data_IF_903567404411
#
_entry.id   IF_903567404411
#
_cell.length_a   1.000
_cell.length_b   1.000
_cell.length_c   1.000
_cell.angle_alpha   90.00
_cell.angle_beta   90.00
_cell.angle_gamma   90.00
#
_symmetry.space_group_name_H-M   'P 1'
#
loop_
_entity.id
_entity.type
_entity.pdbx_description
1 polymer ?
#
# COMPACT_ATOMS: atom_id res chain seq x y z
N UNK A 1 8.42 -4.19 -11.58
CA UNK A 1 7.88 -4.78 -9.65
C UNK A 1 7.29 -3.59 -9.54
N UNK A 2 6.36 -3.57 -8.21
CA UNK A 2 6.18 -2.32 -7.62
C UNK A 2 5.80 -2.92 -6.41
N UNK A 3 5.63 -2.02 -5.41
CA UNK A 3 5.06 -2.40 -3.73
C UNK A 3 3.91 -1.30 -3.93
N UNK A 4 2.82 -2.18 -3.31
CA UNK A 4 0.97 -1.57 -3.31
C UNK A 4 1.18 -1.31 -1.49
N UNK A 5 0.40 -0.22 -1.47
CA UNK A 5 0.77 0.48 0.09
C UNK A 5 -1.03 0.61 0.51
N UNK A 6 -1.90 0.06 1.35
CA UNK A 6 -2.98 0.17 2.27
C UNK A 6 -3.64 1.19 1.53
N UNK A 7 -3.28 2.34 1.20
CA UNK A 7 -4.27 3.00 0.59
C UNK A 7 -4.40 2.81 -0.73
N UNK A 8 -3.81 2.13 -1.26
CA UNK A 8 -3.85 2.28 -2.83
C UNK A 8 -4.43 0.85 -2.89
N UNK A 9 -4.10 -0.28 -2.55
CA UNK A 9 -5.19 -1.54 -2.07
C UNK A 9 -5.92 -1.51 -1.64
N UNK A 10 -6.79 -0.80 -0.55
CA UNK A 10 -8.18 -0.20 -0.65
C UNK A 10 -8.92 0.32 -1.57
N UNK A 11 -8.04 1.04 -2.77
CA UNK A 11 -8.81 1.60 -3.50
C UNK A 11 -9.11 0.79 -5.09
N UNK A 12 -8.62 -0.66 -4.95
CA UNK A 12 -9.10 -1.75 -5.73
C UNK A 12 -9.56 -2.17 -5.01
N UNK A 13 -10.29 -2.34 -3.82
CA UNK A 13 -11.31 -2.91 -3.49
C UNK A 13 -12.96 -1.88 -3.60
N UNK A 14 -12.72 -0.76 -3.08
CA UNK A 14 -14.05 -0.20 -2.97
C UNK A 14 -13.69 0.95 -4.21
N UNK A 15 -14.93 1.35 -4.50
CA UNK A 15 -14.86 2.66 -5.78
C UNK A 15 -14.53 3.65 -5.14
N UNK A 16 -13.47 4.33 -5.74
CA UNK A 16 -13.50 5.71 -5.47
C UNK A 16 -12.23 5.98 -7.18
N UNK A 17 -12.48 7.40 -6.96
CA UNK A 17 -12.25 8.56 -8.14
C UNK A 17 -11.08 8.02 -9.25
N UNK A 18 -10.07 7.58 -8.28
CA UNK A 18 -8.59 7.33 -8.74
C UNK A 18 -8.48 5.75 -9.11
N UNK A 19 -9.65 5.05 -8.63
CA UNK A 19 -9.88 3.12 -9.28
C UNK A 19 -9.28 2.94 -10.01
N UNK A 20 -9.85 3.63 -11.24
CA UNK A 20 -9.75 3.06 -13.00
C UNK A 20 -8.49 3.01 -13.20
N UNK A 21 -7.98 4.48 -13.05
CA UNK A 21 -6.82 4.72 -13.25
C UNK A 21 -5.79 3.90 -12.68
N UNK A 22 -6.05 3.67 -11.42
CA UNK A 22 -5.01 2.52 -10.15
C UNK A 22 -5.24 0.86 -11.21
N UNK A 23 -6.42 0.57 -11.45
CA UNK A 23 -6.19 -0.69 -12.17
C UNK A 23 -5.71 -1.12 -13.58
N UNK A 24 -5.93 0.10 -14.15
CA UNK A 24 -5.21 0.48 -15.44
C UNK A 24 -3.94 0.05 -15.51
N UNK A 25 -3.01 0.77 -14.46
CA UNK A 25 -1.78 1.18 -14.15
C UNK A 25 -1.43 -0.20 -13.17
N UNK A 26 -2.12 -0.88 -12.81
CA UNK A 26 -1.64 -2.38 -11.88
C UNK A 26 -1.17 -3.48 -12.90
N UNK A 27 -2.02 -3.35 -13.92
CA UNK A 27 -2.69 -4.13 -14.99
C UNK A 27 -1.51 -4.20 -16.26
N UNK A 28 -0.61 -3.11 -15.67
CA UNK A 28 0.52 -2.27 -16.57
C UNK A 28 1.86 -3.43 -15.99
N UNK A 29 1.80 -3.91 -14.63
CA UNK A 29 3.23 -4.17 -13.96
C UNK A 29 3.20 -5.81 -13.91
N UNK A 30 4.45 -6.14 -14.32
CA UNK A 30 5.09 -7.25 -14.24
C UNK A 30 4.80 -8.01 -12.69
N UNK A 31 4.73 -7.14 -11.95
CA UNK A 31 4.30 -7.72 -10.10
C UNK A 31 4.18 -6.68 -9.36
N UNK A 32 3.24 -7.23 -8.46
CA UNK A 32 2.70 -5.99 -7.44
C UNK A 32 2.51 -6.44 -6.40
N UNK A 33 3.75 -6.23 -5.64
CA UNK A 33 4.18 -6.60 -3.79
C UNK A 33 2.80 -6.06 -2.99
N UNK A 34 2.40 -7.22 -2.20
CA UNK A 34 1.49 -6.65 -1.30
C UNK A 34 1.92 -7.10 0.00
N UNK A 35 2.26 -6.52 1.21
CA UNK A 35 3.00 -7.13 2.16
C UNK A 35 2.06 -7.51 3.19
N UNK A 36 2.18 -8.19 4.18
CA UNK A 36 1.54 -9.01 5.31
C UNK A 36 1.06 -7.54 5.86
N UNK A 37 1.55 -6.36 5.76
CA UNK A 37 1.36 -5.09 6.89
C UNK A 37 -0.01 -4.63 5.72
N UNK A 38 0.57 -4.07 4.70
CA UNK A 38 -0.12 -3.70 3.50
C UNK A 38 -2.11 -4.24 3.83
N UNK A 39 -1.82 -5.87 4.22
CA UNK A 39 -2.77 -6.59 3.91
C UNK A 39 -4.11 -6.33 5.12
N UNK A 40 -3.06 -6.96 6.03
CA UNK A 40 -3.27 -6.54 7.71
C UNK A 40 -4.20 -4.78 7.70
N UNK A 41 -3.59 -3.68 7.60
CA UNK A 41 -4.18 -2.65 7.55
C UNK A 41 -5.50 -2.25 7.03
N UNK A 42 -5.65 -2.97 5.65
CA UNK A 42 -7.06 -3.18 4.73
C UNK A 42 -7.86 -3.95 5.10
N UNK A 43 -7.71 -4.93 5.86
CA UNK A 43 -8.45 -5.90 6.82
C UNK A 43 -9.20 -4.95 7.51
N UNK A 44 -7.96 -4.22 8.51
CA UNK A 44 -8.60 -3.16 9.64
C UNK A 44 -9.54 -2.28 9.44
N UNK A 45 -8.95 -1.56 8.15
CA UNK A 45 -10.09 -0.32 7.68
C UNK A 45 -11.17 -0.96 6.88
N UNK A 46 -11.48 -2.23 6.37
CA UNK A 46 -12.33 -2.44 5.93
C UNK A 46 -13.49 -2.70 7.00
N UNK A 47 -13.18 -3.74 8.04
CA UNK A 47 -13.94 -3.98 9.46
C UNK A 47 -14.10 -2.84 10.24
N UNK A 48 -13.37 -1.64 10.15
CA UNK A 48 -13.52 -0.23 10.52
C UNK A 48 -14.99 0.55 9.77
N UNK A 49 -14.73 0.13 8.69
CA UNK A 49 -15.48 1.41 8.17
C UNK A 49 -17.08 0.41 8.01
N UNK A 50 -17.51 -0.74 8.01
CA UNK A 50 -18.33 -2.04 8.29
C UNK A 50 -18.82 -1.48 9.78
N UNK A 51 -17.86 -1.52 10.49
CA UNK A 51 -18.78 -1.34 12.06
C UNK A 51 -18.53 0.33 12.34
N UNK A 52 -18.81 1.17 11.45
CA UNK A 52 -19.02 2.66 11.21
C UNK A 52 -20.78 2.77 10.35
N UNK A 53 -20.82 1.94 9.74
CA UNK A 53 -21.58 2.00 9.25
C UNK A 53 -22.08 2.42 7.41
N UNK A 54 -20.63 2.11 6.83
CA UNK A 54 -20.68 2.52 6.43
C UNK A 54 -21.10 1.74 5.05
N UNK A 55 -20.93 0.50 5.44
CA UNK A 55 -21.49 -1.03 4.46
C UNK A 55 -22.21 -2.21 5.21
N UNK A 56 -22.79 -2.62 4.31
CA UNK A 56 -23.79 -3.60 4.86
C UNK A 56 -22.85 -5.00 5.46
N UNK A 57 -23.21 -5.51 6.38
CA UNK A 57 -21.84 -7.15 6.51
C UNK A 57 -21.71 -7.65 5.27
N UNK A 58 -22.47 -8.01 4.54
CA UNK A 58 -22.79 -8.55 2.95
C UNK A 58 -21.30 -7.79 2.25
N UNK A 59 -21.35 -6.57 2.10
CA UNK A 59 -20.75 -6.20 1.57
C UNK A 59 -18.96 -6.20 1.77
N UNK A 60 -18.97 -5.99 3.05
CA UNK A 60 -17.65 -6.35 4.06
C UNK A 60 -17.29 -7.53 3.57
N UNK A 61 -18.02 -8.47 3.43
CA UNK A 61 -17.67 -9.93 3.09
C UNK A 61 -17.35 -9.71 2.07
N UNK A 62 -17.52 -9.70 0.63
CA UNK A 62 -17.39 -9.20 -0.70
C UNK A 62 -16.23 -8.61 -0.89
N UNK A 63 -15.89 -7.32 0.16
CA UNK A 63 -14.57 -6.92 -0.12
C UNK A 63 -13.33 -7.63 0.60
N UNK A 64 -13.70 -8.38 1.27
CA UNK A 64 -12.39 -9.53 2.00
C UNK A 64 -12.05 -10.46 1.24
N UNK A 65 -13.17 -11.29 0.41
CA UNK A 65 -13.35 -12.13 -1.04
C UNK A 65 -12.62 -11.91 -1.73
N UNK A 66 -13.19 -10.54 -2.48
CA UNK A 66 -11.95 -10.22 -3.70
C UNK A 66 -10.61 -9.94 -3.18
N UNK A 67 -10.21 -8.96 -1.51
CA UNK A 67 -8.75 -9.14 -1.54
C UNK A 67 -8.03 -10.39 -1.09
N UNK A 68 -8.72 -11.47 -1.15
CA UNK A 68 -7.89 -12.86 -0.78
C UNK A 68 -8.08 -13.37 -2.15
N UNK A 69 -8.64 -13.72 -3.23
CA UNK A 69 -8.89 -13.56 -4.66
C UNK A 69 -7.68 -12.80 -5.52
N UNK A 70 -7.09 -11.65 -4.49
CA UNK A 70 -5.63 -11.15 -5.39
C UNK A 70 -4.41 -12.12 -5.04
N UNK A 71 -4.58 -12.80 -4.27
CA UNK A 71 -3.34 -13.77 -3.96
C UNK A 71 -3.12 -14.89 -5.28
N UNK A 72 -4.32 -15.22 -5.74
CA UNK A 72 -4.38 -16.47 -6.92
C UNK A 72 -4.52 -15.56 -8.05
N UNK A 73 -4.30 -14.22 -8.40
CA UNK A 73 -4.61 -13.35 -9.59
C UNK A 73 -3.62 -12.38 -9.92
N UNK A 74 -2.77 -12.72 -11.23
CA UNK A 74 -1.76 -12.16 -11.51
C UNK A 74 -1.90 -9.98 -12.19
N UNK A 75 -1.31 -9.28 -11.27
CA UNK A 75 0.21 -9.24 -10.90
C UNK A 75 0.33 -9.36 -9.92
N UNK A 76 -0.82 -9.72 -8.44
CA UNK A 76 -0.52 -9.39 -7.33
C UNK A 76 0.63 -10.70 -7.00
N UNK A 77 1.41 -10.23 -5.36
CA UNK A 77 2.05 -11.09 -5.15
C UNK A 77 2.49 -10.96 -3.25
N UNK A 78 1.78 -11.59 -2.56
CA UNK A 78 1.50 -11.54 -1.30
C UNK A 78 2.69 -12.06 -0.48
N UNK A 79 3.39 -11.62 0.33
CA UNK A 79 4.52 -11.41 1.07
C UNK A 79 4.39 -10.97 2.20
N UNK A 80 5.23 -12.31 3.25
CA UNK A 80 5.58 -11.92 4.64
C UNK A 80 6.69 -10.85 4.82
N UNK A 81 5.89 -10.06 5.82
CA UNK A 81 7.31 -9.03 6.25
C UNK A 81 8.70 -9.64 6.78
N UNK A 82 9.32 -9.26 6.16
CA UNK A 82 11.26 -10.12 6.29
C UNK A 82 11.25 -9.75 8.02
N UNK A 83 12.09 -10.59 8.45
CA UNK A 83 12.56 -10.44 10.16
C UNK A 83 13.03 -9.39 10.22
N UNK A 84 13.92 -8.64 9.52
CA UNK A 84 14.81 -7.51 9.89
C UNK A 84 13.98 -6.26 9.69
N UNK A 85 12.49 -5.73 9.39
CA UNK A 85 11.77 -4.69 8.96
C UNK A 85 11.92 -3.92 10.18
N UNK A 86 11.68 -4.41 11.60
CA UNK A 86 11.70 -3.28 12.40
C UNK A 86 13.10 -2.70 12.87
N UNK A 87 14.22 -3.58 12.38
CA UNK A 87 15.92 -3.15 12.44
C UNK A 87 16.19 -1.99 11.67
N UNK A 88 15.79 -2.04 10.07
CA UNK A 88 15.89 -1.49 8.78
C UNK A 88 14.49 -0.65 9.53
N UNK A 89 13.25 -0.08 10.20
CA UNK A 89 12.97 0.63 10.35
C UNK A 89 12.97 1.59 11.11
N UNK A 90 13.90 1.49 12.15
CA UNK A 90 14.60 2.27 13.45
C UNK A 90 15.95 2.52 12.64
N UNK A 91 16.79 1.77 11.58
CA UNK A 91 17.76 2.84 10.94
C UNK A 91 17.49 3.85 10.26
N UNK A 92 16.41 3.47 9.35
CA UNK A 92 16.03 4.84 8.37
C UNK A 92 15.12 5.82 9.38
N UNK A 93 14.41 5.54 10.46
CA UNK A 93 14.05 6.47 11.05
C UNK A 93 15.09 7.75 12.14
N UNK A 94 16.48 6.58 12.49
CA UNK A 94 17.75 7.57 12.90
C UNK A 94 18.54 7.85 11.85
N UNK A 95 18.11 8.17 10.99
CA UNK A 95 19.21 8.64 9.58
C UNK A 95 18.59 10.36 9.57
N UNK A 96 19.38 11.33 9.54
CA UNK A 96 19.77 12.56 9.64
C UNK A 96 18.93 12.93 8.22
N UNK A 97 17.08 12.92 8.11
CA UNK A 97 16.35 13.19 7.30
C UNK A 97 15.18 13.91 8.17
N UNK A 98 14.97 14.95 7.46
CA UNK A 98 14.07 15.90 7.76
C UNK A 98 12.45 15.14 7.29
N UNK A 99 12.24 14.61 6.82
CA UNK A 99 10.99 14.10 6.98
C UNK A 99 10.75 13.04 8.06
N UNK A 100 9.62 13.58 8.24
CA UNK A 100 8.89 12.47 9.78
C UNK A 100 7.44 11.57 8.71
N UNK A 101 7.71 10.45 9.10
CA UNK A 101 6.62 9.62 8.87
C UNK A 101 5.70 8.93 10.13
N UNK A 102 4.24 8.77 10.33
CA UNK A 102 4.40 7.36 11.28
C UNK A 102 4.87 6.06 11.16
N UNK A 103 4.82 5.52 12.20
CA UNK A 103 5.47 3.92 12.55
C UNK A 103 4.76 3.20 11.13
N UNK A 104 3.54 3.12 10.90
CA UNK A 104 2.79 2.19 10.10
C UNK A 104 3.60 2.60 8.56
N UNK A 105 3.96 3.62 7.90
CA UNK A 105 3.99 4.31 7.00
C UNK A 105 5.89 3.95 6.94
N UNK A 106 6.74 4.27 8.27
CA UNK A 106 7.97 3.55 8.06
C UNK A 106 8.35 2.09 7.93
N UNK A 107 7.17 0.95 8.60
CA UNK A 107 7.80 0.12 8.43
C UNK A 107 7.20 -0.38 6.77
N UNK A 108 6.38 0.36 6.36
CA UNK A 108 6.44 -0.32 4.52
C UNK A 108 7.27 0.22 4.22
N UNK A 109 8.06 1.49 3.93
CA UNK A 109 9.22 1.96 3.63
C UNK A 109 10.17 1.37 3.80
N UNK A 110 10.40 0.44 5.11
CA UNK A 110 11.57 -0.55 5.57
C UNK A 110 11.10 -1.89 5.03
N UNK A 111 10.24 -2.57 4.64
CA UNK A 111 9.63 -3.38 3.93
C UNK A 111 10.09 -3.12 2.47
N UNK A 112 9.94 -2.26 1.82
CA UNK A 112 10.31 -2.02 0.38
C UNK A 112 11.58 -2.11 0.17
N UNK A 113 12.66 -1.39 1.20
CA UNK A 113 14.29 -2.33 1.56
C UNK A 113 14.18 -3.39 1.63
N UNK A 114 13.87 -4.24 2.34
CA UNK A 114 14.01 -5.20 2.62
C UNK A 114 13.45 -6.10 1.70
N UNK A 115 12.68 -5.93 0.76
CA UNK A 115 11.82 -6.76 -0.47
C UNK A 115 12.92 -6.62 -1.71
N UNK A 116 14.05 -5.23 -1.57
CA UNK A 116 14.71 -4.75 -3.01
C UNK A 116 13.52 -4.02 -3.99
N UNK A 117 12.86 -3.52 -3.70
CA UNK A 117 11.45 -2.51 -4.44
C UNK A 117 11.93 -1.23 -4.44
N UNK A 118 12.02 -0.79 -5.29
CA UNK A 118 11.93 0.50 -5.38
C UNK A 118 11.12 1.84 -5.60
N UNK A 119 10.10 1.16 -6.04
CA UNK A 119 8.57 1.67 -6.67
C UNK A 119 7.63 1.44 -5.49
N UNK A 120 6.88 2.59 -5.45
CA UNK A 120 5.69 2.30 -4.47
C UNK A 120 4.47 3.10 -5.54
N UNK A 121 3.51 2.60 -5.18
CA UNK A 121 1.93 2.69 -5.57
C UNK A 121 1.34 2.98 -4.10
N UNK A 122 1.26 4.54 -4.12
CA UNK A 122 0.26 5.11 -2.57
C UNK A 122 -0.56 5.95 -3.42
N UNK A 123 -1.44 6.31 -2.20
CA UNK A 123 -2.51 7.52 -2.58
C UNK A 123 -2.67 7.71 -1.54
N UNK A 124 -1.08 8.08 -0.13
CA UNK A 124 -1.66 8.71 0.64
C UNK A 124 -0.18 9.66 0.49
N UNK A 125 -0.42 11.15 0.90
CA UNK A 125 0.36 12.00 0.35
C UNK A 125 1.61 12.10 1.27
N UNK A 126 1.63 11.73 2.61
CA UNK A 126 2.68 11.70 3.77
C UNK A 126 3.90 10.47 3.13
N UNK A 127 3.02 9.17 3.18
CA UNK A 127 3.55 8.32 2.73
C UNK A 127 4.73 8.76 1.57
N UNK A 128 3.72 9.12 0.20
CA UNK A 128 4.15 9.07 -0.62
C UNK A 128 5.52 10.32 -0.59
N UNK A 129 5.48 11.24 0.27
CA UNK A 129 6.93 12.01 0.90
C UNK A 129 7.90 11.99 1.39
N UNK A 130 7.81 10.83 2.13
CA UNK A 130 8.84 9.90 2.79
C UNK A 130 9.49 9.35 2.11
N UNK A 131 8.84 8.56 1.23
CA UNK A 131 9.21 7.52 0.23
C UNK A 131 10.24 8.24 -1.10
N UNK A 132 9.54 9.45 -1.44
CA UNK A 132 10.41 10.44 -2.54
C UNK A 132 11.75 11.00 -1.28
N UNK A 133 11.63 11.46 0.00
CA UNK A 133 12.81 11.78 0.76
C UNK A 133 14.07 10.78 0.64
N UNK A 134 13.35 9.35 0.73
CA UNK A 134 14.55 8.33 0.88
C UNK A 134 14.94 7.81 -0.75
N UNK A 135 14.54 8.47 -1.92
CA UNK A 135 14.71 7.91 -3.33
C UNK A 135 14.24 6.87 -3.81
N UNK A 136 13.00 6.60 -3.26
CA UNK A 136 11.28 5.58 -3.69
C UNK A 136 11.11 6.74 -5.15
N UNK A 137 10.82 5.71 -5.59
CA UNK A 137 10.26 6.41 -7.11
C UNK A 137 8.57 5.82 -6.73
N UNK A 138 7.80 7.11 -6.48
CA UNK A 138 6.51 7.29 -6.35
C UNK A 138 5.17 7.60 -7.07
N UNK A 139 4.15 6.09 -7.66
CA UNK A 139 3.49 6.41 -8.14
C UNK A 139 2.04 6.83 -7.87
N UNK A 140 1.17 7.88 -7.93
CA UNK A 140 -0.01 8.16 -7.70
C UNK A 140 -1.31 7.90 -8.54
N UNK A 141 -1.78 6.62 -9.53
CA UNK A 141 -2.69 7.00 -10.76
C UNK A 141 -3.46 7.41 -10.44
N UNK A 142 -4.11 8.17 -11.36
CA UNK A 142 -5.51 9.04 -11.45
C UNK A 142 -5.30 10.32 -10.71
N UNK A 143 -4.35 10.70 -9.32
CA UNK A 143 -4.05 11.97 -8.87
C UNK A 143 -3.54 12.95 -9.80
N UNK A 144 -4.12 13.59 -10.34
CA UNK A 144 -3.87 15.17 -11.21
C UNK A 144 -2.85 15.85 -10.46
N UNK A 145 -1.81 15.84 -10.29
CA UNK A 145 -0.06 16.97 -10.26
C UNK A 145 -0.45 18.45 -10.88
N UNK A 146 -1.16 18.63 -9.95
CA UNK A 146 -1.36 20.57 -10.22
C UNK A 146 -0.11 20.67 -10.79
N UNK A 147 -0.01 21.67 -11.49
CA UNK A 147 1.66 22.09 -11.84
C UNK A 147 1.88 23.15 -10.83
#
# INVERSE_FOLDING_TARGET
MVYLDSSSLLKLLWPERESEALRSHVATEEAVIVSSLAELESEVQLKAAWLAGRYRGSRWRQFRTKLAEFRDTDPFRFQSLPGAVFQTALRQHRAERRTHCRTLDRLHLAAMEELNVSRLITHDANQAEAARAMGFEVLMPGVQVTP
#
